data_IF_219696587582
#
_entry.id   IF_219696587582
#
_cell.length_a   1.000
_cell.length_b   1.000
_cell.length_c   1.000
_cell.angle_alpha   90.00
_cell.angle_beta   90.00
_cell.angle_gamma   90.00
#
_symmetry.space_group_name_H-M   'P 1'
#
loop_
_entity.id
_entity.type
_entity.pdbx_description
1 polymer ?
#
# COMPACT_ATOMS: atom_id res chain seq x y z
N UNK A 1 -5.24 2.08 -33.19
CA UNK A 1 -5.33 1.99 -32.14
C UNK A 1 -3.81 2.06 -31.28
N UNK A 2 -3.90 2.93 -30.82
CA UNK A 2 -2.18 3.56 -30.10
C UNK A 2 -1.80 2.30 -29.28
N UNK A 3 -1.25 1.75 -29.56
CA UNK A 3 -0.67 0.95 -28.39
C UNK A 3 -0.03 1.47 -26.99
N UNK A 4 -0.64 0.76 -26.05
CA UNK A 4 -0.08 0.66 -24.88
C UNK A 4 1.57 0.68 -24.70
N UNK A 5 2.53 1.86 -24.41
CA UNK A 5 3.68 1.35 -24.19
C UNK A 5 4.07 0.40 -23.42
N UNK A 6 4.86 -0.41 -23.93
CA UNK A 6 5.79 -1.66 -23.18
C UNK A 6 5.61 -1.37 -21.52
N UNK A 7 6.26 -0.12 -21.41
CA UNK A 7 6.75 0.06 -20.03
C UNK A 7 5.57 0.55 -19.25
N UNK A 8 4.28 1.16 -19.35
CA UNK A 8 3.48 1.15 -18.96
C UNK A 8 2.58 -0.03 -18.97
N UNK A 9 2.76 -1.15 -19.46
CA UNK A 9 2.06 -2.49 -19.23
C UNK A 9 2.80 -3.33 -18.09
N UNK A 10 4.00 -3.38 -18.49
CA UNK A 10 4.94 -3.65 -16.91
C UNK A 10 4.82 -3.08 -16.30
N UNK A 11 4.89 -1.61 -16.08
CA UNK A 11 4.56 -0.95 -14.27
C UNK A 11 3.20 -1.83 -13.89
N UNK A 12 2.23 -1.72 -14.97
CA UNK A 12 1.18 -2.45 -14.48
C UNK A 12 1.11 -3.69 -14.05
N UNK A 13 2.07 -4.55 -14.85
CA UNK A 13 1.80 -6.08 -14.30
C UNK A 13 2.76 -6.04 -12.83
N UNK A 14 4.00 -5.16 -12.34
CA UNK A 14 4.19 -5.22 -11.34
C UNK A 14 3.15 -4.92 -9.93
N UNK A 15 3.00 -3.99 -10.37
CA UNK A 15 1.59 -3.11 -9.57
C UNK A 15 0.44 -4.30 -9.02
N UNK A 16 -0.13 -4.75 -9.76
CA UNK A 16 -0.75 -6.22 -9.69
C UNK A 16 -0.33 -7.22 -9.23
N UNK A 17 1.10 -7.47 -9.26
CA UNK A 17 1.49 -8.77 -8.65
C UNK A 17 1.61 -7.92 -6.99
N UNK A 18 2.17 -6.82 -6.84
CA UNK A 18 2.16 -6.19 -5.44
C UNK A 18 0.85 -6.24 -4.30
N UNK A 19 0.15 -5.97 -5.28
CA UNK A 19 -1.43 -5.94 -5.00
C UNK A 19 -1.78 -7.23 -4.58
N UNK A 20 -1.71 -8.10 -4.96
CA UNK A 20 -1.68 -9.68 -4.78
C UNK A 20 -0.75 -10.24 -3.38
N UNK A 21 -0.16 -9.72 -3.48
CA UNK A 21 1.04 -9.78 -2.73
C UNK A 21 0.79 -9.03 -1.33
N UNK A 22 0.21 -8.34 -1.32
CA UNK A 22 -0.08 -7.71 -0.04
C UNK A 22 -1.72 -8.05 0.04
N UNK A 23 -2.90 -8.27 -0.52
CA UNK A 23 -4.15 -9.16 -0.36
C UNK A 23 -3.71 -10.41 0.61
N UNK A 24 -2.59 -11.23 0.23
CA UNK A 24 -2.11 -12.44 0.64
C UNK A 24 -1.27 -12.18 1.88
N UNK A 25 -0.82 -11.25 2.03
CA UNK A 25 -0.67 -11.12 3.56
C UNK A 25 -1.48 -10.71 4.34
N UNK A 26 -2.55 -9.37 3.93
CA UNK A 26 -3.98 -9.39 4.65
C UNK A 26 -4.85 -10.16 5.06
N UNK A 27 -4.05 -10.93 4.57
CA UNK A 27 -5.65 -12.29 4.49
C UNK A 27 -5.07 -13.53 5.61
N UNK A 28 -3.58 -13.36 5.57
CA UNK A 28 -3.62 -14.49 6.61
C UNK A 28 -3.11 -13.95 7.31
N UNK A 29 -3.10 -12.43 8.09
CA UNK A 29 -3.51 -11.48 9.27
C UNK A 29 -4.67 -11.77 9.39
N UNK A 30 -5.50 -11.12 8.69
CA UNK A 30 -7.19 -11.25 9.21
C UNK A 30 -7.60 -12.53 9.60
N UNK A 31 -7.55 -13.82 8.87
CA UNK A 31 -7.45 -14.83 9.51
C UNK A 31 -6.96 -15.22 10.71
N UNK A 32 -5.64 -15.06 11.01
CA UNK A 32 -5.45 -15.08 12.59
C UNK A 32 -5.80 -14.39 13.77
N UNK A 33 -6.18 -13.64 13.07
CA UNK A 33 -6.92 -12.46 14.39
C UNK A 33 -8.22 -12.99 14.38
N UNK A 34 -8.71 -13.58 13.32
CA UNK A 34 -10.22 -14.29 13.53
C UNK A 34 -9.83 -15.75 14.60
N UNK A 35 -8.61 -16.30 14.47
CA UNK A 35 -8.42 -17.17 16.01
C UNK A 35 -7.93 -17.34 16.65
N UNK A 36 -7.13 -16.14 16.79
CA UNK A 36 -6.59 -16.22 17.89
C UNK A 36 -7.26 -14.33 18.42
N UNK A 37 -8.04 -14.08 19.02
CA UNK A 37 -8.55 -12.90 19.48
C UNK A 37 -7.31 -12.43 20.59
N UNK A 38 -7.12 -12.83 21.36
CA UNK A 38 -5.89 -13.03 22.71
C UNK A 38 -5.13 -13.11 22.79
N UNK A 39 -3.95 -13.36 21.52
CA UNK A 39 -2.71 -13.31 21.33
C UNK A 39 -1.71 -12.26 20.47
N UNK A 40 -2.43 -11.20 19.77
CA UNK A 40 -1.57 -10.31 18.82
C UNK A 40 -1.06 -9.04 19.80
N UNK A 41 -0.02 -8.97 20.04
CA UNK A 41 0.80 -7.92 20.72
C UNK A 41 0.02 -6.58 20.25
N UNK A 42 0.19 -5.74 21.01
CA UNK A 42 -0.62 -4.06 20.41
C UNK A 42 0.31 -3.62 19.74
N UNK A 43 1.55 -4.07 19.79
CA UNK A 43 2.74 -4.16 18.65
C UNK A 43 2.57 -4.30 17.31
N UNK A 44 2.02 -5.68 17.46
CA UNK A 44 1.63 -6.13 15.60
C UNK A 44 0.36 -5.55 15.29
N UNK A 45 -0.77 -5.15 16.23
CA UNK A 45 -1.39 -4.45 15.64
C UNK A 45 -1.51 -2.98 15.02
N UNK A 46 -0.31 -2.40 15.38
CA UNK A 46 -0.12 -0.96 15.07
C UNK A 46 0.86 -0.92 13.97
N UNK A 47 1.45 -1.84 13.78
CA UNK A 47 2.55 -2.38 12.45
C UNK A 47 1.51 -2.88 11.36
N UNK A 48 0.49 -3.75 11.45
CA UNK A 48 -0.67 -3.66 10.52
C UNK A 48 -1.17 -2.39 10.32
N UNK A 49 -1.74 -1.61 11.23
CA UNK A 49 -2.19 -0.59 10.90
C UNK A 49 -1.33 0.47 9.79
N UNK A 50 0.16 0.73 10.61
CA UNK A 50 0.42 1.66 9.83
C UNK A 50 0.91 0.70 8.07
N UNK A 51 1.35 -0.45 8.20
CA UNK A 51 1.05 -0.85 6.77
C UNK A 51 0.17 -0.53 6.03
N UNK A 52 -1.32 -0.82 6.62
CA UNK A 52 -2.72 -0.78 5.74
C UNK A 52 -2.59 0.76 5.43
N UNK A 53 -2.00 1.88 6.06
CA UNK A 53 -2.21 2.86 5.98
C UNK A 53 -1.50 3.50 4.78
N UNK A 54 -0.06 2.84 4.35
CA UNK A 54 0.75 2.88 4.02
C UNK A 54 0.33 2.33 2.29
N UNK A 55 -0.30 1.45 2.74
CA UNK A 55 -0.65 1.01 1.32
C UNK A 55 -1.76 1.56 0.53
N UNK A 56 -2.90 2.03 1.57
CA UNK A 56 -3.88 2.86 0.71
C UNK A 56 -3.68 4.17 0.20
N UNK A 57 -2.47 4.60 0.86
CA UNK A 57 -1.71 5.57 0.18
C UNK A 57 -1.10 5.59 -0.96
N UNK A 58 -0.03 4.75 -1.27
CA UNK A 58 -0.02 4.25 -2.16
C UNK A 58 -0.60 4.17 -3.06
N UNK A 59 -1.70 2.88 -3.02
CA UNK A 59 -2.38 3.13 -4.42
C UNK A 59 -3.43 4.72 -4.12
N UNK A 60 -4.07 5.59 -3.17
CA UNK A 60 -4.14 6.81 -3.59
C UNK A 60 -3.29 7.65 -4.98
N UNK A 61 -2.05 7.44 -4.38
CA UNK A 61 -0.84 7.92 -5.23
C UNK A 61 -0.32 7.31 -6.62
N UNK A 62 -1.00 6.06 -7.01
CA UNK A 62 -0.94 5.79 -8.04
C UNK A 62 -2.15 5.96 -8.99
N UNK A 63 -3.59 5.86 -8.44
CA UNK A 63 -4.82 6.61 -8.33
C UNK A 63 -4.41 7.76 -9.39
N UNK A 64 -3.66 8.87 -8.20
CA UNK A 64 -3.36 10.14 -8.93
C UNK A 64 -2.60 10.33 -10.58
N UNK A 65 -1.99 9.19 -10.74
CA UNK A 65 -0.73 9.43 -11.76
C UNK A 65 -1.51 8.98 -12.87
N UNK A 66 -2.54 7.45 -13.04
CA UNK A 66 -3.49 7.43 -13.80
C UNK A 66 -4.46 8.61 -14.14
N UNK A 67 -4.61 9.41 -13.20
CA UNK A 67 -5.74 10.92 -13.86
C UNK A 67 -4.97 11.74 -14.32
N UNK A 68 -3.11 11.70 -14.60
CA UNK A 68 -2.59 12.71 -14.99
C UNK A 68 -2.44 13.87 -14.16
N UNK A 69 -2.63 13.36 -12.71
CA UNK A 69 -2.49 14.77 -11.86
C UNK A 69 -0.81 13.84 -11.05
N UNK A 70 0.12 14.91 -10.76
CA UNK A 70 1.01 14.62 -9.73
C UNK A 70 0.63 14.67 -8.43
N UNK A 71 0.75 13.77 -8.13
CA UNK A 71 0.70 13.38 -6.51
C UNK A 71 1.50 14.51 -5.60
N UNK A 72 3.06 14.70 -5.78
CA UNK A 72 3.23 15.23 -5.13
C UNK A 72 2.90 17.11 -4.69
N UNK A 73 1.66 16.96 -5.67
CA UNK A 73 1.59 18.50 -5.59
C UNK A 73 0.48 18.01 -4.46
N UNK A 74 0.45 16.75 -3.63
CA UNK A 74 -1.00 16.65 -2.68
C UNK A 74 0.18 16.52 -1.64
N UNK A 75 0.29 17.86 -1.23
CA UNK A 75 1.90 17.58 0.18
C UNK A 75 1.39 16.90 1.19
N UNK A 76 0.07 16.46 1.58
CA UNK A 76 -0.38 16.02 2.84
C UNK A 76 -0.55 14.11 2.65
N UNK A 77 -0.67 14.29 1.65
CA UNK A 77 0.00 12.43 1.35
C UNK A 77 1.37 12.24 0.91
N UNK A 78 2.01 12.84 0.21
CA UNK A 78 3.59 13.04 0.42
C UNK A 78 4.02 13.34 1.88
N UNK A 79 3.40 13.80 2.90
CA UNK A 79 4.61 13.97 4.19
C UNK A 79 3.76 12.76 4.76
N UNK A 80 2.67 12.04 4.79
CA UNK A 80 2.05 11.06 5.08
C UNK A 80 3.02 9.97 4.85
N UNK A 81 3.04 9.41 3.77
CA UNK A 81 3.85 8.46 3.02
C UNK A 81 5.19 8.77 3.91
N UNK A 82 5.88 9.73 4.05
CA UNK A 82 7.25 10.00 4.05
C UNK A 82 7.17 9.84 5.57
N UNK A 83 6.34 10.19 6.42
CA UNK A 83 6.04 9.95 7.92
C UNK A 83 5.83 8.53 8.18
N UNK A 84 5.02 7.48 7.53
CA UNK A 84 4.77 5.68 7.75
C UNK A 84 5.96 5.44 7.34
N UNK A 85 6.84 5.79 6.45
CA UNK A 85 8.33 4.87 6.01
C UNK A 85 8.97 5.54 7.21
N UNK A 86 9.06 6.28 7.69
CA UNK A 86 10.20 6.97 8.98
C UNK A 86 9.88 6.16 10.10
N UNK A 87 8.55 5.79 10.49
CA UNK A 87 7.46 5.11 11.48
C UNK A 87 7.92 3.41 11.29
N UNK A 88 8.25 3.43 10.13
CA UNK A 88 8.26 1.83 9.69
C UNK A 88 9.83 1.45 9.89
N UNK A 89 10.94 2.07 10.12
CA UNK A 89 12.14 1.85 10.00
C UNK A 89 12.81 1.99 11.81
N UNK A 90 11.86 2.36 12.89
CA UNK A 90 11.73 2.37 14.11
C UNK A 90 11.42 0.89 14.23
#
# INVERSE_FOLDING_TARGET
MQQIPEDVIKKLSDFDKALTSFEDALDNHLNLQSQQNEQTSNLDKAKFELATLFAVNSLYWTYLHCKGKDPSQNSELAVELVFLILFSNY
#
